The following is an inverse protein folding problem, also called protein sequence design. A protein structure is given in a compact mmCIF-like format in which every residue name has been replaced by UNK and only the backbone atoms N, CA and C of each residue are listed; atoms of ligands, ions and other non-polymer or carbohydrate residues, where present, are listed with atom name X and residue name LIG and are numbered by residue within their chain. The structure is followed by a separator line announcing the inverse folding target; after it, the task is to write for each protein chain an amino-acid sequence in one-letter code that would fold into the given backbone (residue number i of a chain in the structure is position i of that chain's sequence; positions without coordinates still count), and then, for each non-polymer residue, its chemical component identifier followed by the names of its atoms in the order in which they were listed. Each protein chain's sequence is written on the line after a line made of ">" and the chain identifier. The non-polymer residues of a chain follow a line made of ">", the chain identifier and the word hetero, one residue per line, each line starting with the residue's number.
data_IF_215551929095
#
_entry.id   IF_215551929095
#
_cell.length_a   1.000
_cell.length_b   1.000
_cell.length_c   1.000
_cell.angle_alpha   90.00
_cell.angle_beta   90.00
_cell.angle_gamma   90.00
#
_symmetry.space_group_name_H-M   'P 1'
#
loop_
_entity.id
_entity.type
_entity.pdbx_description
1 polymer ?
#
# COMPACT_ATOMS: atom_id res chain seq x y z
N UNK A 1 -23.96 -22.37 -33.93
CA UNK A 1 -23.70 -20.28 -33.54
C UNK A 1 -24.10 -19.91 -32.81
N UNK A 2 -24.88 -20.33 -31.97
CA UNK A 2 -25.39 -19.55 -30.57
C UNK A 2 -25.04 -19.43 -29.30
N UNK A 3 -24.26 -20.67 -29.37
CA UNK A 3 -24.22 -22.00 -28.07
C UNK A 3 -22.38 -21.20 -27.55
N UNK A 4 -21.68 -21.01 -28.93
CA UNK A 4 -20.40 -20.49 -28.84
C UNK A 4 -20.25 -19.14 -28.24
N UNK A 5 -21.24 -18.45 -28.59
CA UNK A 5 -21.20 -17.13 -28.23
C UNK A 5 -21.51 -16.53 -26.33
N UNK A 6 -22.08 -17.45 -25.67
CA UNK A 6 -22.32 -18.04 -24.62
C UNK A 6 -21.52 -18.16 -23.56
N UNK A 7 -20.61 -19.54 -24.00
CA UNK A 7 -19.50 -19.77 -23.77
C UNK A 7 -18.14 -18.79 -23.68
N UNK A 8 -18.38 -17.86 -24.70
CA UNK A 8 -17.06 -16.48 -24.72
C UNK A 8 -17.44 -15.90 -23.63
N UNK A 9 -18.80 -15.61 -23.78
CA UNK A 9 -18.80 -14.68 -22.88
C UNK A 9 -19.11 -14.54 -21.09
N UNK A 10 -19.53 -16.26 -20.68
CA UNK A 10 -18.95 -16.84 -19.77
C UNK A 10 -17.32 -17.12 -18.92
N UNK A 11 -16.30 -16.94 -20.18
CA UNK A 11 -15.34 -17.12 -19.88
C UNK A 11 -14.13 -15.78 -19.28
N UNK A 12 -14.94 -14.60 -20.21
CA UNK A 12 -14.59 -13.12 -20.10
C UNK A 12 -15.26 -12.60 -18.79
N UNK A 13 -15.86 -13.27 -17.94
CA UNK A 13 -17.07 -12.57 -16.81
C UNK A 13 -15.85 -13.46 -15.49
N UNK A 14 -15.39 -14.47 -15.74
CA UNK A 14 -14.67 -15.37 -14.88
C UNK A 14 -13.18 -14.95 -14.47
N UNK A 15 -12.07 -14.41 -15.84
CA UNK A 15 -11.47 -13.96 -16.14
C UNK A 15 -11.13 -12.29 -15.67
N UNK A 16 -12.39 -11.34 -15.41
CA UNK A 16 -12.48 -10.41 -15.30
C UNK A 16 -12.48 -10.10 -13.20
N UNK A 17 -13.24 -11.19 -12.68
CA UNK A 17 -13.57 -11.56 -11.62
C UNK A 17 -11.89 -11.96 -10.85
N UNK A 18 -11.36 -12.86 -11.81
CA UNK A 18 -10.15 -12.99 -10.91
C UNK A 18 -8.72 -12.27 -10.96
N UNK A 19 -8.86 -11.58 -11.98
CA UNK A 19 -7.94 -10.71 -11.90
C UNK A 19 -8.32 -8.72 -11.08
N UNK A 20 -9.86 -8.85 -10.49
CA UNK A 20 -10.36 -8.20 -9.89
C UNK A 20 -10.20 -8.44 -8.07
N UNK A 21 -10.57 -9.55 -8.13
CA UNK A 21 -10.08 -10.56 -6.71
C UNK A 21 -8.28 -10.26 -6.13
N UNK A 22 -7.84 -10.38 -7.31
CA UNK A 22 -6.27 -10.35 -7.34
C UNK A 22 -6.09 -9.13 -7.08
N UNK A 23 -5.95 -8.23 -7.78
CA UNK A 23 -5.72 -6.64 -7.29
C UNK A 23 -6.30 -6.26 -6.08
N UNK A 24 -7.92 -6.82 -5.65
CA UNK A 24 -8.21 -6.53 -3.87
C UNK A 24 -7.17 -7.27 -2.86
N UNK A 25 -6.48 -8.14 -3.07
CA UNK A 25 -5.86 -8.99 -2.46
C UNK A 25 -4.66 -8.21 -2.44
N UNK A 26 -4.18 -7.75 -3.83
CA UNK A 26 -2.85 -6.74 -3.41
C UNK A 26 -2.53 -5.20 -2.48
N UNK A 27 -3.81 -4.84 -2.96
CA UNK A 27 -4.87 -3.81 -2.06
C UNK A 27 -3.92 -3.82 -0.50
N UNK A 28 -5.01 -5.08 -0.02
CA UNK A 28 -4.97 -5.16 1.37
C UNK A 28 -3.82 -5.89 1.67
N UNK A 29 -2.94 -6.02 1.25
CA UNK A 29 -1.55 -6.86 0.98
C UNK A 29 -0.63 -4.83 1.39
N UNK A 30 -0.96 -4.38 0.38
CA UNK A 30 -0.25 -2.62 0.71
C UNK A 30 -0.69 -2.21 1.57
N UNK A 31 -1.88 -1.71 1.79
CA UNK A 31 -2.44 -1.60 3.34
C UNK A 31 -1.91 -2.27 4.29
N UNK A 32 -1.67 -3.62 4.44
CA UNK A 32 -0.93 -4.07 5.80
C UNK A 32 0.17 -3.88 5.88
N UNK A 33 1.32 -3.53 4.49
CA UNK A 33 2.76 -3.43 5.00
C UNK A 33 2.89 -1.83 5.18
N UNK A 34 1.97 -0.98 4.92
CA UNK A 34 1.84 0.55 5.28
C UNK A 34 1.38 0.56 6.99
N UNK A 35 0.03 -0.29 7.09
CA UNK A 35 0.10 -0.30 8.04
C UNK A 35 1.24 -0.93 9.97
N UNK A 36 1.54 -1.72 8.87
CA UNK A 36 3.04 -2.32 9.44
C UNK A 36 4.52 -1.00 10.05
N UNK A 37 4.29 -0.55 8.75
CA UNK A 37 5.07 0.53 8.50
C UNK A 37 4.66 1.79 9.77
N UNK A 38 3.48 2.26 9.84
CA UNK A 38 2.94 2.82 11.02
C UNK A 38 3.46 2.26 12.70
N UNK A 39 2.97 1.14 12.35
CA UNK A 39 3.59 0.55 13.97
C UNK A 39 4.65 0.68 14.55
N UNK A 40 6.07 0.31 13.46
CA UNK A 40 6.83 0.83 13.70
C UNK A 40 7.58 2.48 13.69
N UNK A 41 7.15 3.08 13.12
CA UNK A 41 7.17 4.34 13.09
C UNK A 41 7.40 4.88 14.86
N UNK A 42 5.74 4.55 15.13
CA UNK A 42 5.33 4.60 16.83
C UNK A 42 6.10 4.34 17.64
N UNK A 43 6.10 2.73 17.56
CA UNK A 43 7.52 2.77 18.55
C UNK A 43 8.27 2.71 18.62
N UNK A 44 9.05 3.02 17.30
CA UNK A 44 10.26 4.16 17.38
C UNK A 44 10.37 4.85 18.01
N UNK A 45 9.11 6.28 18.11
CA UNK A 45 9.02 7.60 18.61
C UNK A 45 8.87 7.11 19.98
N UNK A 46 8.46 5.94 20.73
CA UNK A 46 8.40 5.68 22.20
C UNK A 46 9.72 5.37 22.55
N UNK A 47 10.95 5.03 21.78
CA UNK A 47 11.67 4.21 22.06
C UNK A 47 11.76 3.10 22.23
N UNK A 48 10.93 2.68 21.88
CA UNK A 48 10.81 0.72 21.88
C UNK A 48 11.49 0.10 21.31
N UNK A 49 11.82 0.36 20.12
CA UNK A 49 12.37 -0.49 19.39
C UNK A 49 13.83 -0.18 18.75
N UNK A 50 14.73 -0.48 18.64
CA UNK A 50 16.21 0.21 18.32
C UNK A 50 16.26 1.08 17.26
N UNK A 51 16.86 1.86 16.59
CA UNK A 51 17.60 2.47 15.49
C UNK A 51 17.55 1.25 14.49
N UNK A 52 18.60 0.64 14.68
CA UNK A 52 18.73 -0.72 13.44
C UNK A 52 17.84 -1.59 13.30
N UNK A 53 16.58 -1.86 14.21
CA UNK A 53 15.50 -2.79 13.61
C UNK A 53 14.52 -1.82 12.87
N UNK A 54 14.08 -0.59 13.21
CA UNK A 54 13.17 0.85 12.75
C UNK A 54 13.44 0.74 11.09
N UNK A 55 15.27 1.00 11.14
CA UNK A 55 15.49 1.15 9.33
C UNK A 55 15.81 -0.17 8.75
N UNK A 56 15.76 -1.22 9.25
CA UNK A 56 15.76 -2.35 8.41
C UNK A 56 14.21 -3.01 7.94
N UNK A 57 13.49 -2.79 8.93
CA UNK A 57 11.66 -2.73 9.14
C UNK A 57 11.21 -2.01 8.36
N UNK A 58 11.32 -0.74 8.27
CA UNK A 58 11.39 0.49 7.24
C UNK A 58 11.23 -0.14 5.42
N UNK A 59 12.75 -0.42 5.85
CA UNK A 59 13.30 -0.29 4.12
C UNK A 59 12.44 -1.75 3.95
N UNK A 60 12.41 -2.64 4.40
CA UNK A 60 11.64 -4.17 4.20
C UNK A 60 10.39 -3.37 3.65
N UNK A 61 9.01 -2.90 4.69
CA UNK A 61 7.85 -2.75 4.10
C UNK A 61 7.55 -1.49 2.72
N UNK A 62 9.19 -0.41 2.86
CA UNK A 62 9.16 0.25 1.67
C UNK A 62 9.35 -0.79 0.36
N UNK A 63 9.93 -1.51 0.32
CA UNK A 63 10.36 -3.03 -0.73
C UNK A 63 9.50 -3.50 -1.24
N UNK A 64 8.15 -4.01 -0.08
CA UNK A 64 7.17 -4.95 -0.60
C UNK A 64 5.72 -3.31 -0.93
N UNK A 65 5.96 -2.21 -0.46
CA UNK A 65 5.20 -1.84 -0.92
C UNK A 65 5.47 -1.51 -2.56
N UNK A 66 6.69 -0.87 -2.75
CA UNK A 66 6.81 -0.64 -4.26
C UNK A 66 6.54 -1.72 -5.12
N UNK A 67 6.92 -2.95 -4.69
CA UNK A 67 6.90 -3.90 -5.42
C UNK A 67 5.46 -4.01 -5.86
N UNK A 68 4.60 -3.99 -4.94
CA UNK A 68 2.74 -4.38 -4.95
C UNK A 68 2.85 -2.97 -6.00
N UNK A 69 2.90 -1.83 -5.55
CA UNK A 69 2.42 -0.34 -6.07
C UNK A 69 2.99 -0.85 -7.90
N UNK A 70 4.00 -1.23 -8.50
CA UNK A 70 4.11 -1.48 -10.07
C UNK A 70 3.47 -2.30 -10.08
N UNK A 71 3.14 -3.20 -9.37
CA UNK A 71 1.90 -4.40 -10.01
C UNK A 71 0.58 -3.92 -9.98
N UNK A 72 0.29 -3.41 -9.34
CA UNK A 72 -0.89 -2.41 -9.18
C UNK A 72 -1.39 -0.85 -10.07
N UNK A 73 -0.30 -0.45 -10.16
CA UNK A 73 -0.19 0.95 -11.21
C UNK A 73 -0.66 0.44 -12.91
N UNK A 74 -0.64 -1.01 -13.38
CA UNK A 74 -0.40 -1.53 -14.50
C UNK A 74 -1.63 -1.82 -14.95
N UNK A 75 -2.68 -2.08 -13.91
CA UNK A 75 -3.89 -2.63 -14.26
C UNK A 75 -5.20 -1.83 -13.40
N UNK A 76 -4.63 -0.41 -12.78
CA UNK A 76 -5.52 0.39 -11.98
C UNK A 76 -6.10 1.41 -12.64
N UNK A 77 -6.83 2.19 -11.73
CA UNK A 77 -6.98 3.45 -12.07
C UNK A 77 -6.17 4.40 -12.04
N UNK A 78 -6.20 5.71 -12.58
CA UNK A 78 -5.23 6.81 -12.57
C UNK A 78 -5.28 7.07 -11.32
N UNK A 79 -6.13 7.75 -10.39
CA UNK A 79 -6.54 7.93 -9.28
C UNK A 79 -6.09 6.54 -8.34
N UNK A 80 -6.08 5.26 -8.21
CA UNK A 80 -5.33 4.53 -7.24
C UNK A 80 -4.04 4.36 -7.48
N UNK A 81 -3.20 5.05 -8.53
CA UNK A 81 -2.25 4.41 -9.05
C UNK A 81 -1.85 5.68 -8.67
N UNK A 82 -2.32 6.99 -8.84
CA UNK A 82 -1.49 7.88 -8.06
C UNK A 82 -1.85 8.13 -6.37
N UNK A 83 -2.76 7.85 -5.92
CA UNK A 83 -2.54 6.99 -4.24
C UNK A 83 -1.42 5.57 -3.81
N UNK A 84 -1.46 5.06 -4.47
CA UNK A 84 -0.25 4.21 -4.02
C UNK A 84 1.13 4.56 -3.94
N UNK A 85 0.97 6.09 -5.54
CA UNK A 85 2.67 6.31 -5.16
C UNK A 85 2.79 6.85 -3.77
N UNK A 86 2.05 7.89 -3.89
CA UNK A 86 1.85 9.09 -2.96
C UNK A 86 2.05 8.11 -1.20
N UNK A 87 1.65 6.87 -1.16
CA UNK A 87 1.57 6.45 0.08
C UNK A 87 2.72 5.46 0.21
N UNK A 88 3.43 5.14 -0.89
CA UNK A 88 4.79 4.82 -0.84
C UNK A 88 5.97 5.67 -0.43
N UNK A 89 5.65 6.93 -1.33
CA UNK A 89 6.73 7.88 -0.72
C UNK A 89 6.64 8.47 0.53
N UNK A 90 5.51 8.40 1.15
CA UNK A 90 5.31 8.99 2.94
C UNK A 90 5.89 7.91 3.19
N UNK A 91 5.39 6.42 3.29
CA UNK A 91 6.81 5.63 4.05
C UNK A 91 7.94 5.49 3.50
N UNK A 92 8.53 6.19 2.44
CA UNK A 92 10.00 6.33 2.49
C UNK A 92 10.45 7.44 3.54
N UNK A 93 9.77 8.89 3.05
CA UNK A 93 10.35 9.78 3.65
C UNK A 93 10.50 9.81 5.16
N UNK A 94 9.13 8.99 5.98
CA UNK A 94 9.26 8.85 7.16
C UNK A 94 10.26 7.80 7.47
N UNK A 95 10.52 7.06 6.79
CA UNK A 95 11.75 6.11 7.29
C UNK A 95 12.75 7.39 7.00
N UNK A 96 13.11 7.77 6.35
CA UNK A 96 14.48 8.71 6.27
C UNK A 96 14.70 9.76 7.03
N UNK A 97 13.34 10.05 7.47
CA UNK A 97 13.21 11.52 8.92
C UNK A 97 13.51 10.82 9.96
N UNK A 98 13.40 9.25 10.49
CA UNK A 98 13.67 8.81 11.66
C UNK A 98 15.00 7.92 11.55
N UNK A 99 15.39 7.78 10.17
CA UNK A 99 16.63 7.09 10.65
C UNK A 99 17.96 8.21 10.65
N UNK A 100 17.56 9.19 9.96
CA UNK A 100 18.65 10.48 10.64
C UNK A 100 17.92 11.39 11.49
N UNK A 101 17.57 11.25 12.71
CA UNK A 101 17.26 11.37 13.67
C UNK A 101 16.25 12.87 13.61
N UNK A 102 15.06 13.14 12.70
CA UNK A 102 14.83 13.85 12.55
C UNK A 102 13.40 13.84 13.60
N UNK A 103 13.66 13.27 14.18
CA UNK A 103 11.98 13.12 15.30
C UNK A 103 10.59 13.92 15.28
N UNK A 104 10.76 15.48 15.11
CA UNK A 104 9.80 16.36 15.21
C UNK A 104 9.00 15.74 13.72
N UNK A 105 9.59 15.80 12.67
CA UNK A 105 8.72 15.19 11.49
C UNK A 105 8.28 14.05 11.97
N UNK A 106 8.58 13.33 12.24
CA UNK A 106 8.09 12.10 12.40
C UNK A 106 6.63 11.83 12.78
N UNK A 107 6.70 12.34 13.84
CA UNK A 107 4.49 12.38 14.45
C UNK A 107 3.70 12.99 13.13
N UNK A 108 4.09 13.86 12.19
CA UNK A 108 3.25 15.00 11.12
C UNK A 108 3.54 13.96 9.96
N UNK A 109 4.54 13.11 9.73
CA UNK A 109 4.74 11.86 8.52
C UNK A 109 4.06 10.92 8.75
N UNK A 110 3.88 10.45 9.84
CA UNK A 110 3.27 9.45 10.70
C UNK A 110 1.43 9.75 10.44
N UNK A 111 0.68 10.67 10.73
CA UNK A 111 -0.57 11.47 10.07
C UNK A 111 -0.71 11.56 8.94
N UNK A 112 0.38 12.26 8.18
CA UNK A 112 0.09 11.52 7.05
C UNK A 112 0.04 10.48 6.09
N UNK A 113 0.68 9.59 6.54
CA UNK A 113 0.71 8.23 6.53
C UNK A 113 -0.72 7.48 6.61
N UNK A 114 -1.22 8.06 7.88
CA UNK A 114 -2.60 7.45 8.07
C UNK A 114 -3.47 7.94 7.39
N UNK A 115 -3.54 9.48 6.72
CA UNK A 115 -4.50 9.98 6.26
C UNK A 115 -4.38 9.73 4.73
N UNK A 116 -2.84 9.05 4.06
CA UNK A 116 -2.94 8.31 3.22
C UNK A 116 -3.85 6.92 3.29
N UNK A 117 -3.16 6.20 4.24
CA UNK A 117 -4.02 4.70 4.14
C UNK A 117 -5.69 5.08 4.26
N UNK A 118 -6.11 5.86 4.66
CA UNK A 118 -7.92 6.36 4.63
C UNK A 118 -8.03 6.31 3.22
N UNK A 119 -7.04 7.58 2.65
CA UNK A 119 -7.79 7.56 1.45
C UNK A 119 -7.38 6.54 0.00
N UNK A 120 -7.12 5.92 0.55
CA UNK A 120 -6.41 4.66 -0.74
C UNK A 120 -7.22 3.39 -0.23
N UNK A 121 -7.91 3.67 0.94
CA UNK A 121 -8.77 2.34 1.20
C UNK A 121 -10.25 3.01 0.82
N UNK A 122 -10.66 4.11 0.91
CA UNK A 122 -11.69 5.06 0.17
C UNK A 122 -11.72 4.65 -1.40
N UNK A 123 -10.50 5.06 -1.78
CA UNK A 123 -10.26 5.08 -3.36
C UNK A 123 -10.51 3.23 -4.02
N UNK A 124 -9.85 2.74 -3.01
CA UNK A 124 -9.90 1.47 -3.86
C UNK A 124 -11.17 0.77 -3.45
N UNK A 125 -12.39 1.14 -3.35
CA UNK A 125 -13.90 0.24 -2.97
C UNK A 125 -13.34 -0.96 -1.59
N UNK A 126 -12.10 -1.18 -1.40
CA UNK A 126 -12.22 -1.48 -0.11
C UNK A 126 -12.96 -2.02 0.86
N UNK A 127 -13.91 -1.03 1.13
CA UNK A 127 -14.78 -0.57 1.97
C UNK A 127 -15.89 -1.11 1.58
N UNK A 128 -16.49 -2.47 1.25
CA UNK A 128 -17.26 -3.34 1.99
C UNK A 128 -17.03 -5.05 2.18
#
# INVERSE_FOLDING_TARGET
>A
MKLLVFASLLVAMVSCSDEQQENDRKIRSLLSWSATAVMIIEAREKSIVPKGFTRLSLKRCGKEIDSLAQQLTKTGSQELSLQITELSKAVEVAGNDLVNGRNEDAAKQLEDLRRRQETLKAASGASQ
#
